data_IF_080553812916
#
_entry.id   IF_080553812916
#
_cell.length_a   1.000
_cell.length_b   1.000
_cell.length_c   1.000
_cell.angle_alpha   90.00
_cell.angle_beta   90.00
_cell.angle_gamma   90.00
#
_symmetry.space_group_name_H-M   'P 1'
#
loop_
_entity.id
_entity.type
_entity.pdbx_description
1 polymer ?
#
# COMPACT_ATOMS: atom_id res chain seq x y z
N UNK A 1 2.71 12.26 15.02
CA UNK A 1 3.14 11.36 15.39
C UNK A 1 4.51 11.65 15.73
N UNK A 2 5.24 10.78 16.71
CA UNK A 2 6.70 10.82 17.00
C UNK A 2 7.67 10.30 16.10
N UNK A 3 8.18 10.70 15.15
CA UNK A 3 9.30 9.70 14.43
C UNK A 3 10.26 8.58 14.94
N UNK A 4 10.78 8.80 16.57
CA UNK A 4 11.16 7.89 17.32
C UNK A 4 10.47 6.66 17.45
N UNK A 5 9.07 6.66 17.41
CA UNK A 5 8.12 5.06 17.54
C UNK A 5 7.65 4.71 16.41
N UNK A 6 8.21 5.61 15.02
CA UNK A 6 7.44 4.85 13.59
C UNK A 6 8.71 4.05 13.36
N UNK A 7 8.72 3.59 12.17
CA UNK A 7 9.57 2.76 11.26
C UNK A 7 9.19 3.45 9.54
N UNK A 8 10.34 3.33 8.75
CA UNK A 8 9.83 3.59 7.39
C UNK A 8 9.58 1.83 6.87
N UNK A 9 9.13 1.75 5.82
CA UNK A 9 8.69 0.82 5.45
C UNK A 9 8.74 0.83 3.92
N UNK A 10 9.27 -0.10 3.13
CA UNK A 10 9.10 0.73 1.40
C UNK A 10 8.50 -1.00 0.97
N UNK A 11 7.85 -0.60 0.14
CA UNK A 11 7.74 -1.93 -0.76
C UNK A 11 7.28 -2.03 -2.31
N UNK A 12 7.42 -2.79 -3.11
CA UNK A 12 6.82 -2.91 -4.70
C UNK A 12 5.27 -3.63 -4.95
N UNK A 13 4.72 -3.36 -5.79
CA UNK A 13 3.55 -3.82 -6.51
C UNK A 13 3.45 -3.74 -8.00
N UNK A 14 2.54 -4.64 -8.70
CA UNK A 14 2.67 -4.43 -10.33
C UNK A 14 1.39 -3.95 -10.51
N UNK A 15 1.47 -2.93 -11.63
CA UNK A 15 0.27 -2.54 -12.16
C UNK A 15 -0.29 -2.86 -13.37
N UNK A 16 -0.90 -3.27 -14.09
CA UNK A 16 -1.53 -4.05 -14.97
C UNK A 16 -0.96 -2.28 -16.14
N UNK A 17 -0.77 -2.74 -17.64
CA UNK A 17 -0.51 -1.93 -18.77
C UNK A 17 -1.64 -1.11 -18.80
N UNK A 18 -1.61 -0.15 -18.62
CA UNK A 18 -2.60 1.29 -19.43
C UNK A 18 -3.93 0.98 -18.02
N UNK A 19 -2.95 1.15 -16.97
CA UNK A 19 -4.32 1.47 -15.70
C UNK A 19 -3.61 2.20 -14.93
N UNK A 20 -2.95 3.14 -15.13
CA UNK A 20 -2.63 4.51 -14.72
C UNK A 20 -3.52 5.36 -13.88
N UNK A 21 -4.29 5.68 -15.35
CA UNK A 21 -5.22 6.60 -14.49
C UNK A 21 -6.38 6.03 -13.64
N UNK A 22 -7.05 4.77 -13.97
CA UNK A 22 -7.73 4.08 -12.95
C UNK A 22 -7.22 4.14 -11.59
N UNK A 23 -5.69 3.60 -11.47
CA UNK A 23 -5.13 3.15 -9.97
C UNK A 23 -5.57 4.71 -9.35
N UNK A 24 -5.34 5.74 -10.00
CA UNK A 24 -5.35 7.07 -9.39
C UNK A 24 -6.29 7.63 -9.06
N UNK A 25 -7.16 7.44 -9.79
CA UNK A 25 -8.40 7.91 -9.40
C UNK A 25 -9.06 7.20 -8.62
N UNK A 26 -8.99 6.12 -8.74
CA UNK A 26 -9.38 4.68 -7.23
C UNK A 26 -8.95 5.46 -5.95
N UNK A 27 -7.26 5.95 -6.23
CA UNK A 27 -6.96 6.55 -4.45
C UNK A 27 -7.36 7.61 -4.14
N UNK A 28 -7.71 8.82 -5.17
CA UNK A 28 -7.98 9.92 -4.74
C UNK A 28 -9.69 9.61 -4.33
N UNK A 29 -10.00 8.73 -4.83
CA UNK A 29 -11.56 8.35 -3.82
C UNK A 29 -10.85 6.83 -3.06
N UNK A 30 -10.48 7.30 -2.38
CA UNK A 30 -10.40 5.85 -1.46
C UNK A 30 -11.41 6.57 -0.13
N UNK A 31 -11.81 5.31 0.07
CA UNK A 31 -12.18 5.10 1.16
C UNK A 31 -12.08 5.51 2.28
N UNK A 32 -13.23 6.04 3.14
CA UNK A 32 -12.68 6.78 4.66
C UNK A 32 -12.51 5.80 5.34
N UNK A 33 -13.60 5.07 5.11
CA UNK A 33 -13.40 3.64 6.21
C UNK A 33 -12.06 3.14 6.30
N UNK A 34 -11.59 2.98 5.00
CA UNK A 34 -10.06 2.05 4.68
C UNK A 34 -9.21 2.96 5.22
N UNK A 35 -9.10 4.18 4.96
CA UNK A 35 -7.86 5.18 5.92
C UNK A 35 -8.02 5.24 7.13
N UNK A 36 -9.15 4.85 7.95
CA UNK A 36 -9.38 4.82 9.37
C UNK A 36 -9.07 3.56 9.49
N UNK A 37 -8.88 2.68 8.45
CA UNK A 37 -8.25 1.21 9.18
C UNK A 37 -6.97 1.19 9.37
N UNK A 38 -6.89 1.63 7.94
CA UNK A 38 -4.62 1.99 8.00
C UNK A 38 -4.13 2.38 8.94
N UNK A 39 -4.81 3.89 8.89
CA UNK A 39 -4.82 4.36 10.59
C UNK A 39 -4.39 3.87 12.06
N UNK A 40 -5.83 3.21 12.15
CA UNK A 40 -5.88 1.95 13.62
C UNK A 40 -4.29 1.28 13.11
N UNK A 41 -4.27 1.26 12.18
CA UNK A 41 -3.26 -0.43 11.80
C UNK A 41 -1.51 0.26 11.58
N UNK A 42 -1.68 1.43 12.34
CA UNK A 42 -0.55 2.11 12.66
C UNK A 42 0.37 2.89 11.38
N UNK A 43 -0.11 2.90 10.29
CA UNK A 43 0.08 3.68 9.08
C UNK A 43 -0.05 4.64 8.99
N UNK A 44 1.21 5.56 8.47
CA UNK A 44 0.80 6.66 7.99
C UNK A 44 2.26 7.35 7.18
N UNK A 45 1.53 8.46 6.74
CA UNK A 45 2.93 9.27 5.32
C UNK A 45 2.89 8.25 4.48
N UNK A 46 2.14 7.63 3.63
CA UNK A 46 1.82 6.35 2.80
C UNK A 46 1.93 7.50 1.67
N UNK A 47 2.95 6.94 0.39
CA UNK A 47 2.96 7.33 -0.86
C UNK A 47 3.24 6.51 -1.49
N UNK A 48 2.56 6.44 -2.98
CA UNK A 48 2.56 5.45 -4.10
C UNK A 48 3.04 6.09 -5.41
N UNK A 49 4.47 5.61 -5.99
CA UNK A 49 4.88 6.69 -7.11
C UNK A 49 4.80 5.08 -8.02
N UNK A 50 4.87 5.65 -9.28
CA UNK A 50 4.58 4.56 -10.53
C UNK A 50 5.62 5.26 -11.43
N UNK A 51 6.49 4.31 -11.99
CA UNK A 51 7.30 3.74 -12.58
C UNK A 51 6.72 3.16 -14.35
N UNK A 52 6.55 4.46 -14.94
CA UNK A 52 5.66 4.51 -16.12
C UNK A 52 6.41 3.57 -17.42
N UNK A 53 7.64 3.10 -17.58
CA UNK A 53 8.06 2.36 -18.24
C UNK A 53 7.93 1.05 -17.89
N UNK A 54 8.08 0.54 -16.42
CA UNK A 54 7.81 -0.84 -16.10
C UNK A 54 6.32 -1.07 -15.46
N UNK A 55 5.36 -0.52 -15.32
CA UNK A 55 4.34 -0.34 -14.48
C UNK A 55 4.21 -1.28 -13.42
N UNK A 56 6.09 -0.52 -12.32
CA UNK A 56 5.57 -1.14 -10.99
C UNK A 56 5.49 0.49 -9.60
N UNK A 57 4.80 -0.48 -9.14
CA UNK A 57 4.46 0.25 -8.27
C UNK A 57 5.19 0.62 -6.75
N UNK A 58 6.02 1.92 -6.36
CA UNK A 58 6.67 1.60 -5.19
C UNK A 58 6.14 2.46 -4.17
N UNK A 59 5.63 1.46 -3.31
CA UNK A 59 5.48 2.35 -1.86
C UNK A 59 6.32 2.76 -1.02
N UNK A 60 5.68 3.74 -0.30
CA UNK A 60 6.52 4.00 1.11
C UNK A 60 5.71 4.54 1.81
N UNK A 61 5.61 4.48 3.32
CA UNK A 61 4.77 4.52 4.38
C UNK A 61 5.98 4.71 5.71
N UNK A 62 5.39 4.92 6.69
CA UNK A 62 5.25 4.82 8.42
C UNK A 62 4.42 4.38 8.95
N UNK A 63 5.06 3.72 9.46
CA UNK A 63 3.99 2.61 10.83
C UNK A 63 4.80 2.34 12.18
N UNK A 64 3.98 2.44 12.94
CA UNK A 64 4.49 2.10 14.23
C UNK A 64 5.16 0.99 14.55
N UNK A 65 6.24 0.54 15.75
CA UNK A 65 6.92 -0.17 15.58
C UNK A 65 5.89 -1.43 16.10
N UNK A 66 4.68 -1.10 16.66
CA UNK A 66 4.33 -2.00 17.16
C UNK A 66 2.59 -2.04 16.34
N UNK A 67 2.89 -1.93 14.74
CA UNK A 67 2.03 -2.23 13.88
C UNK A 67 1.46 -3.30 13.84
N UNK A 68 -0.27 -3.38 13.48
CA UNK A 68 -1.21 -4.36 13.03
C UNK A 68 -1.44 -4.61 11.83
N UNK A 69 -0.25 -3.96 10.75
CA UNK A 69 -0.39 -4.79 9.55
C UNK A 69 -0.94 -5.81 8.72
N UNK A 70 -0.08 -6.83 9.63
CA UNK A 70 -0.21 -8.06 9.70
C UNK A 70 -1.81 -8.75 9.58
N UNK A 71 -2.15 -8.03 10.22
CA UNK A 71 -3.79 -8.08 10.65
C UNK A 71 -4.50 -7.79 9.56
N UNK A 72 -4.35 -6.95 8.40
CA UNK A 72 -4.92 -6.09 7.48
C UNK A 72 -5.80 -7.31 6.80
N UNK A 73 -4.89 -8.64 6.33
CA UNK A 73 -6.04 -9.46 5.59
C UNK A 73 -7.07 -10.13 5.87
N UNK A 74 -7.02 -9.95 7.57
CA UNK A 74 -8.37 -10.47 7.92
C UNK A 74 -9.66 -9.69 8.29
N UNK A 75 -9.49 -7.99 8.04
CA UNK A 75 -9.97 -7.18 8.01
C UNK A 75 -11.18 -7.06 6.62
N UNK A 76 -12.32 -7.13 7.01
CA UNK A 76 -13.60 -7.13 5.85
C UNK A 76 -12.96 -6.05 4.26
N UNK A 77 -12.65 -5.34 5.13
CA UNK A 77 -12.63 -3.87 4.81
C UNK A 77 -11.48 -3.45 3.65
N UNK A 78 -10.13 -4.14 4.21
CA UNK A 78 -9.13 -4.47 3.60
C UNK A 78 -9.36 -5.31 1.78
N UNK A 79 -10.23 -6.67 2.49
CA UNK A 79 -10.74 -7.61 1.04
C UNK A 79 -11.35 -7.18 0.17
N UNK A 80 -12.44 -6.09 1.06
CA UNK A 80 -13.60 -5.40 -0.40
C UNK A 80 -12.38 -4.53 -1.09
N UNK A 81 -11.86 -3.89 -0.69
CA UNK A 81 -10.62 -2.71 -1.17
C UNK A 81 -9.88 -3.56 -1.78
N UNK A 82 -9.24 -4.82 -1.69
CA UNK A 82 -8.54 -6.07 -2.78
C UNK A 82 -9.39 -6.44 -4.03
N UNK A 83 -10.41 -6.44 -3.85
CA UNK A 83 -11.30 -7.25 -4.84
C UNK A 83 -11.94 -6.46 -5.67
N UNK A 84 -11.49 -4.75 -5.43
CA UNK A 84 -12.03 -3.80 -6.05
C UNK A 84 -11.18 -3.70 -6.94
N UNK A 85 -9.48 -3.75 -6.58
CA UNK A 85 -8.69 -3.36 -6.94
C UNK A 85 -7.97 -4.31 -8.20
N UNK A 86 -9.00 -5.48 -7.58
CA UNK A 86 -7.92 -6.39 -8.29
C UNK A 86 -8.07 -6.64 -10.45
N UNK A 87 -8.91 -5.91 -10.47
CA UNK A 87 -8.72 -6.08 -11.98
C UNK A 87 -7.89 -5.26 -12.87
N UNK A 88 -7.22 -4.41 -12.12
CA UNK A 88 -6.48 -3.18 -12.36
C UNK A 88 -4.75 -3.78 -11.96
N UNK A 89 -4.58 -4.44 -11.51
CA UNK A 89 -2.88 -5.37 -10.76
C UNK A 89 -3.20 -6.15 -11.15
N UNK A 90 -1.49 -7.03 -10.31
CA UNK A 90 -1.36 -8.13 -10.20
C UNK A 90 -1.44 -9.13 -8.60
N UNK A 91 -1.90 -9.73 -8.47
CA UNK A 91 -2.58 -10.03 -7.09
C UNK A 91 -2.28 -11.56 -7.04
N UNK A 92 -2.04 -12.27 -6.03
CA UNK A 92 -2.09 -13.52 -5.78
C UNK A 92 -3.45 -14.55 -5.34
N UNK A 93 -3.37 -15.46 -5.70
CA UNK A 93 -4.88 -16.15 -5.66
C UNK A 93 -5.79 -15.88 -4.89
N UNK A 94 -5.52 -15.93 -3.70
CA UNK A 94 -6.47 -15.28 -2.21
C UNK A 94 -6.93 -13.54 -2.92
N UNK A 95 -6.81 -12.93 -3.49
CA UNK A 95 -6.75 -11.64 -4.70
C UNK A 95 -6.37 -10.15 -3.47
N UNK A 96 -5.30 -10.77 -3.01
CA UNK A 96 -4.15 -9.64 -2.35
C UNK A 96 -3.37 -9.30 -3.12
N UNK A 97 -2.51 -7.70 -3.35
CA UNK A 97 -1.66 -7.68 -4.42
C UNK A 97 -0.38 -8.39 -4.27
N UNK A 98 0.24 -8.53 -5.03
CA UNK A 98 1.83 -8.99 -4.91
C UNK A 98 2.56 -8.08 -4.47
N UNK A 99 2.97 -8.15 -3.30
CA UNK A 99 4.06 -7.12 -2.26
C UNK A 99 5.25 -7.69 -2.33
N UNK A 100 6.12 -7.09 -2.53
CA UNK A 100 7.46 -7.27 -2.42
C UNK A 100 8.12 -6.62 -1.58
N UNK A 101 8.36 -6.48 -0.04
CA UNK A 101 9.24 -5.58 0.60
C UNK A 101 10.59 -5.46 -0.10
N UNK A 102 10.76 -4.39 0.40
CA UNK A 102 12.47 -3.22 -0.56
C UNK A 102 13.41 -3.37 0.46
N UNK A 103 14.65 -3.80 0.72
CA UNK A 103 15.79 -3.24 1.35
C UNK A 103 15.85 -1.87 1.45
N UNK A 104 15.91 -1.37 2.62
CA UNK A 104 16.79 0.01 2.78
C UNK A 104 18.23 -0.20 2.74
N UNK A 105 19.00 0.66 1.57
CA UNK A 105 20.11 0.37 1.87
C UNK A 105 20.74 1.78 1.88
N UNK A 106 20.70 2.41 2.16
CA UNK A 106 20.83 4.20 2.62
C UNK A 106 19.76 4.74 3.25
N UNK A 107 19.76 5.88 4.32
CA UNK A 107 19.38 6.52 4.53
C UNK A 107 20.17 8.34 5.10
N UNK A 108 20.05 9.34 4.69
CA UNK A 108 20.78 10.42 5.43
C UNK A 108 19.49 11.17 6.02
N UNK A 109 19.59 11.66 7.11
CA UNK A 109 18.39 12.62 7.39
C UNK A 109 18.57 14.12 7.05
#
# INVERSE_FOLDING_TARGET
MNEKNTEKFAFKMQLNQGEAEAYQKRHDEIWPELVDLLHDAGISDCSIFLDEETHILFGVLRRTKNHKMNQLPEQEVMQRWWKFMGDIMKTNSDGSPRVQPLKQVFYIN
#
